data_IF_722586090958
#
_entry.id   IF_722586090958
#
_cell.length_a   1.000
_cell.length_b   1.000
_cell.length_c   1.000
_cell.angle_alpha   90.00
_cell.angle_beta   90.00
_cell.angle_gamma   90.00
#
_symmetry.space_group_name_H-M   'P 1'
#
loop_
_entity.id
_entity.type
_entity.pdbx_description
1 polymer ?
#
# COMPACT_ATOMS: atom_id res chain seq x y z
N UNK A 1 -10.11 15.18 -7.93
CA UNK A 1 -9.13 13.84 -8.20
C UNK A 1 -8.13 13.66 -9.14
N UNK A 2 -9.19 12.65 -10.06
CA UNK A 2 -9.18 12.22 -11.35
C UNK A 2 -9.16 13.01 -12.71
N UNK A 3 -9.50 14.21 -12.64
CA UNK A 3 -10.10 14.77 -13.28
C UNK A 3 -8.06 15.62 -13.57
N UNK A 4 -7.50 16.32 -12.27
CA UNK A 4 -6.43 16.83 -12.48
C UNK A 4 -5.35 15.65 -12.42
N UNK A 5 -5.29 14.58 -12.25
CA UNK A 5 -4.62 13.86 -12.43
C UNK A 5 -4.37 13.29 -14.20
N UNK A 6 -5.57 13.11 -14.82
CA UNK A 6 -5.73 12.92 -16.17
C UNK A 6 -5.09 14.48 -17.23
N UNK A 7 -5.58 15.43 -16.58
CA UNK A 7 -4.68 16.32 -17.20
C UNK A 7 -3.11 16.63 -16.80
N UNK A 8 -2.59 16.31 -16.03
CA UNK A 8 -1.29 15.89 -15.88
C UNK A 8 -0.24 14.66 -16.66
N UNK A 9 -1.37 13.62 -16.86
CA UNK A 9 -1.21 12.42 -17.61
C UNK A 9 -1.14 13.01 -18.91
N UNK A 10 -1.48 14.23 -19.42
CA UNK A 10 -1.44 14.35 -20.80
C UNK A 10 0.05 15.08 -21.12
N UNK A 11 0.88 15.83 -19.81
CA UNK A 11 2.18 16.09 -19.86
C UNK A 11 3.31 14.70 -19.80
N UNK A 12 2.80 13.84 -18.81
CA UNK A 12 3.48 13.04 -18.12
C UNK A 12 2.49 11.58 -18.16
N UNK A 13 2.71 11.06 -19.05
CA UNK A 13 1.95 9.45 -18.86
C UNK A 13 2.07 8.51 -17.77
N UNK A 14 2.92 8.33 -16.97
CA UNK A 14 3.38 7.72 -16.06
C UNK A 14 3.11 8.35 -14.60
N UNK A 15 2.71 9.39 -14.65
CA UNK A 15 2.05 10.32 -13.47
C UNK A 15 0.81 9.24 -13.02
N UNK A 16 0.03 8.87 -11.69
CA UNK A 16 -0.69 8.41 -11.09
C UNK A 16 -1.17 8.76 -10.25
N UNK A 17 -2.73 8.86 -9.44
CA UNK A 17 -2.50 9.54 -8.19
C UNK A 17 -2.06 8.27 -6.83
N UNK A 18 -1.41 8.71 -5.68
CA UNK A 18 -1.15 7.78 -4.93
C UNK A 18 -2.11 7.40 -3.81
N UNK A 19 -3.06 6.63 -3.85
CA UNK A 19 -4.25 6.76 -3.07
C UNK A 19 -3.93 5.85 -1.72
N UNK A 20 -4.19 6.16 -0.65
CA UNK A 20 -4.25 5.03 0.85
C UNK A 20 -5.41 4.58 1.31
N UNK A 21 -5.37 3.36 1.14
CA UNK A 21 -6.36 2.82 2.04
C UNK A 21 -5.96 2.10 3.16
N UNK A 22 -5.82 2.97 4.60
CA UNK A 22 -5.03 2.59 5.47
C UNK A 22 -6.29 3.15 6.68
N UNK A 23 -6.32 1.94 7.25
CA UNK A 23 -7.40 2.57 8.64
C UNK A 23 -6.51 1.93 9.66
N UNK A 24 -7.07 2.57 11.32
CA UNK A 24 -6.40 2.18 12.42
C UNK A 24 -7.10 2.09 13.48
N UNK A 25 -7.07 1.33 14.90
CA UNK A 25 -7.91 1.26 16.10
C UNK A 25 -8.26 2.98 16.86
N UNK A 26 -9.47 2.22 16.94
CA UNK A 26 -10.16 4.04 17.50
C UNK A 26 -9.46 4.71 18.06
N UNK A 27 -8.62 4.51 19.39
CA UNK A 27 -7.99 4.82 20.13
C UNK A 27 -6.71 5.50 19.42
N UNK A 28 -6.27 5.39 18.22
CA UNK A 28 -5.95 5.84 17.64
C UNK A 28 -5.32 6.91 16.07
N UNK A 29 -6.98 7.08 16.20
CA UNK A 29 -7.29 7.89 14.64
C UNK A 29 -6.85 9.42 14.90
N UNK A 30 -6.39 9.91 16.20
CA UNK A 30 -6.32 11.42 16.52
C UNK A 30 -4.60 11.73 15.99
N UNK A 31 -3.85 10.10 16.29
CA UNK A 31 -2.57 9.65 15.95
C UNK A 31 -2.19 9.74 14.62
N UNK A 32 -2.95 8.89 13.82
CA UNK A 32 -2.71 8.83 12.04
C UNK A 32 -3.48 9.85 11.82
N UNK A 33 -4.14 10.86 11.79
CA UNK A 33 -4.72 12.38 11.27
C UNK A 33 -3.39 13.39 11.46
N UNK A 34 -2.66 13.06 12.83
CA UNK A 34 -1.62 14.37 12.93
C UNK A 34 -0.40 13.84 12.05
N UNK A 35 -0.06 12.54 12.25
CA UNK A 35 1.19 11.99 10.62
C UNK A 35 0.90 12.32 9.68
N UNK A 36 -0.65 12.18 8.91
CA UNK A 36 -0.61 12.26 7.80
C UNK A 36 -0.66 13.79 7.31
N UNK A 37 -0.78 14.93 8.21
CA UNK A 37 -1.34 16.03 8.54
C UNK A 37 0.35 16.57 8.14
N UNK A 38 1.14 16.30 9.62
CA UNK A 38 2.50 16.68 9.76
C UNK A 38 3.33 16.02 8.62
N UNK A 39 3.02 14.73 7.99
CA UNK A 39 4.19 14.68 6.56
C UNK A 39 3.87 15.29 5.43
N UNK A 40 2.49 15.18 5.12
CA UNK A 40 2.12 15.82 3.76
C UNK A 40 2.32 17.55 3.86
N UNK A 41 2.43 18.26 5.20
CA UNK A 41 3.27 19.53 5.21
C UNK A 41 4.36 19.81 4.98
N UNK A 42 5.69 19.09 5.88
CA UNK A 42 6.38 18.87 5.52
C UNK A 42 7.29 18.23 4.29
N UNK A 43 6.50 17.72 3.22
CA UNK A 43 6.61 17.17 2.16
C UNK A 43 6.64 18.26 0.94
N UNK A 44 5.23 19.22 1.40
CA UNK A 44 5.02 19.93 0.17
C UNK A 44 4.30 19.61 -0.81
N UNK A 45 3.83 18.00 -0.68
CA UNK A 45 2.48 17.34 -1.67
C UNK A 45 1.77 17.54 -2.15
N UNK A 46 1.05 18.10 -3.51
CA UNK A 46 -0.28 18.49 -2.94
C UNK A 46 -1.27 17.26 -2.54
N UNK A 47 -2.48 16.82 -1.94
CA UNK A 47 -3.39 16.16 -1.85
C UNK A 47 -4.57 16.45 -1.85
N UNK A 48 -5.28 15.25 -1.88
CA UNK A 48 -7.07 15.18 -0.57
C UNK A 48 -7.14 14.33 -0.07
N UNK A 49 -8.30 14.52 1.16
CA UNK A 49 -8.22 13.49 1.67
C UNK A 49 -9.94 13.31 2.23
N UNK A 50 -10.19 12.04 1.96
CA UNK A 50 -11.60 11.80 2.47
C UNK A 50 -12.18 10.72 3.31
N UNK A 51 -13.04 10.04 3.46
CA UNK A 51 -13.06 8.64 4.28
C UNK A 51 -14.14 7.96 4.84
N UNK A 52 -14.04 7.45 5.46
CA UNK A 52 -15.05 6.56 6.41
C UNK A 52 -14.76 6.98 8.13
N UNK A 53 -15.43 8.34 8.35
CA UNK A 53 -14.78 8.91 9.73
C UNK A 53 -15.24 7.37 11.16
N UNK A 54 -16.44 6.82 10.91
CA UNK A 54 -16.70 6.04 11.46
C UNK A 54 -15.79 4.73 11.94
N UNK A 55 -15.48 4.49 11.11
CA UNK A 55 -14.02 3.36 10.79
C UNK A 55 -12.89 3.68 10.79
N UNK A 56 -12.70 4.79 11.21
CA UNK A 56 -11.13 5.37 11.31
C UNK A 56 -10.25 5.25 9.95
N UNK A 57 -10.91 4.95 8.82
CA UNK A 57 -10.34 4.92 7.33
C UNK A 57 -10.29 5.51 6.59
N UNK A 58 -9.10 6.75 6.83
CA UNK A 58 -8.95 7.90 5.79
C UNK A 58 -8.43 7.56 4.18
N UNK A 59 -8.69 7.71 3.32
CA UNK A 59 -8.40 7.49 2.29
C UNK A 59 -7.66 9.23 1.72
N UNK A 60 -5.98 8.98 1.39
CA UNK A 60 -5.49 10.37 1.80
C UNK A 60 -4.30 10.48 0.43
N UNK A 61 -5.17 10.75 -0.85
CA UNK A 61 -4.52 10.74 -2.07
C UNK A 61 -3.71 11.77 -1.86
N UNK A 62 -2.28 11.52 -2.53
CA UNK A 62 -1.43 12.05 -3.27
C UNK A 62 -1.49 12.54 -4.75
N UNK A 63 -1.12 13.68 -5.28
CA UNK A 63 -1.52 14.35 -6.32
C UNK A 63 -0.31 14.57 -7.05
N UNK A 64 0.38 14.15 -7.48
CA UNK A 64 1.72 13.64 -7.77
C UNK A 64 1.74 14.89 -8.90
N UNK A 65 2.76 16.01 -9.61
CA UNK A 65 3.08 16.83 -10.07
C UNK A 65 3.94 16.73 -11.61
N UNK A 66 4.33 15.50 -10.95
CA UNK A 66 5.69 15.25 -11.73
C UNK A 66 6.51 13.83 -11.33
N UNK A 67 6.76 13.05 -11.86
CA UNK A 67 7.59 11.53 -11.60
C UNK A 67 8.79 12.09 -10.12
N UNK A 68 9.42 13.56 -9.68
CA UNK A 68 9.95 13.41 -8.77
C UNK A 68 8.80 13.10 -7.59
N UNK A 69 7.63 14.24 -7.65
CA UNK A 69 6.30 14.36 -6.72
C UNK A 69 6.06 12.78 -6.42
N UNK A 70 5.53 11.94 -7.53
CA UNK A 70 5.34 10.48 -7.55
C UNK A 70 6.42 9.49 -6.69
N UNK A 71 7.64 9.50 -6.94
CA UNK A 71 8.66 8.75 -5.94
C UNK A 71 8.25 9.24 -4.48
N UNK A 72 8.47 10.40 -4.00
CA UNK A 72 8.56 10.97 -2.99
C UNK A 72 7.13 10.50 -2.49
N UNK A 73 6.42 10.18 -3.03
CA UNK A 73 4.77 10.34 -2.43
C UNK A 73 4.67 8.93 -2.29
N UNK A 74 5.55 7.84 -3.11
CA UNK A 74 5.77 6.66 -2.61
C UNK A 74 6.62 6.62 -1.27
N UNK A 75 7.66 6.93 -0.99
CA UNK A 75 8.31 6.68 -0.16
C UNK A 75 7.49 7.38 1.26
N UNK A 76 6.94 8.13 1.17
CA UNK A 76 5.94 8.18 2.35
C UNK A 76 4.82 7.44 2.63
N UNK A 77 4.36 6.76 1.15
CA UNK A 77 3.25 5.67 1.74
C UNK A 77 4.06 4.65 2.60
N UNK A 78 5.18 4.29 1.98
CA UNK A 78 6.08 3.36 2.95
C UNK A 78 5.75 3.61 4.31
N UNK A 79 6.26 5.05 4.69
CA UNK A 79 6.24 5.58 6.17
C UNK A 79 5.07 5.38 6.64
N UNK A 80 4.09 5.51 5.97
CA UNK A 80 2.82 5.35 6.81
C UNK A 80 2.11 4.25 6.76
N UNK A 81 2.60 3.30 5.96
CA UNK A 81 2.23 2.09 6.14
C UNK A 81 2.93 1.20 7.37
N UNK A 82 4.03 2.03 7.39
CA UNK A 82 4.76 1.39 8.85
C UNK A 82 4.67 1.70 10.04
N UNK A 83 4.02 3.17 10.09
CA UNK A 83 3.41 3.65 11.09
C UNK A 83 1.96 3.26 11.72
N UNK A 84 1.62 2.96 10.78
CA UNK A 84 -0.26 2.55 11.22
C UNK A 84 -0.25 1.05 11.47
N UNK A 85 1.06 0.49 10.64
CA UNK A 85 1.20 -0.84 11.45
C UNK A 85 1.60 -1.56 12.63
N UNK A 86 2.80 0.20 13.07
CA UNK A 86 3.02 0.49 14.16
C UNK A 86 1.99 0.64 15.44
N UNK A 87 0.61 1.00 14.68
CA UNK A 87 -0.47 1.25 15.83
C UNK A 87 -1.51 0.36 15.84
N UNK A 88 -1.03 -0.72 15.23
CA UNK A 88 -2.12 -1.68 15.14
C UNK A 88 -3.18 -1.77 13.78
N UNK A 89 -2.72 -0.78 12.66
CA UNK A 89 -3.81 -0.50 12.08
C UNK A 89 -3.58 -1.42 10.26
N UNK A 90 -4.25 -1.54 9.78
CA UNK A 90 -3.87 -2.12 8.66
C UNK A 90 -3.88 -1.18 7.10
N UNK A 91 -3.18 -2.05 6.58
CA UNK A 91 -2.59 -1.19 5.18
C UNK A 91 -3.56 -0.70 4.32
N UNK A 92 -4.14 -1.99 4.01
CA UNK A 92 -5.31 -2.03 2.96
C UNK A 92 -7.05 -2.65 4.15
N UNK A 93 -7.76 -1.47 4.17
CA UNK A 93 -8.97 -1.69 5.11
C UNK A 93 -10.16 -2.43 4.15
N UNK A 94 -10.25 -1.82 2.70
CA UNK A 94 -11.17 -2.16 2.02
C UNK A 94 -11.20 -1.98 0.54
N UNK A 95 -10.25 -1.72 -0.21
CA UNK A 95 -9.42 -1.91 -1.60
C UNK A 95 -9.34 -3.17 -2.09
N UNK A 96 -8.72 -4.12 -0.74
CA UNK A 96 -7.89 -5.21 -1.25
C UNK A 96 -6.28 -4.54 -1.69
N UNK A 97 -4.91 -5.58 -1.67
CA UNK A 97 -3.81 -5.20 -1.74
C UNK A 97 -3.78 -4.64 -2.79
N UNK A 98 -4.04 -6.23 -4.16
CA UNK A 98 -3.44 -5.84 -5.71
C UNK A 98 -2.32 -6.26 -5.61
N UNK A 99 -1.63 -5.79 -7.14
CA UNK A 99 0.05 -5.18 -7.19
C UNK A 99 0.44 -4.43 -6.19
N UNK A 100 0.16 -2.84 -6.32
CA UNK A 100 0.55 -1.85 -5.61
C UNK A 100 0.91 -1.83 -3.93
N UNK A 101 0.06 -2.61 -3.25
CA UNK A 101 -0.18 -2.70 -1.67
C UNK A 101 1.15 -4.00 -1.56
N UNK A 102 1.07 -5.13 -2.04
CA UNK A 102 1.89 -6.29 -2.27
C UNK A 102 2.89 -5.92 -1.25
N UNK A 103 3.92 -5.36 -1.33
CA UNK A 103 4.97 -4.73 -0.21
C UNK A 103 4.89 -4.82 0.59
N UNK A 104 3.37 -3.94 1.25
CA UNK A 104 3.24 -3.67 2.36
C UNK A 104 2.67 -4.73 3.71
N UNK A 105 2.27 -5.99 2.75
CA UNK A 105 1.69 -6.85 3.82
C UNK A 105 3.47 -7.97 4.04
N UNK A 106 4.32 -7.49 3.79
CA UNK A 106 5.34 -8.19 4.63
C UNK A 106 5.68 -7.00 5.96
N UNK A 107 5.36 -6.06 5.36
CA UNK A 107 5.79 -4.86 6.71
C UNK A 107 4.35 -5.20 8.01
N UNK A 108 3.46 -5.89 7.64
CA UNK A 108 2.20 -5.83 8.38
C UNK A 108 2.43 -7.02 8.98
N UNK A 109 2.69 -8.16 8.21
CA UNK A 109 2.27 -9.79 8.58
C UNK A 109 3.66 -10.19 9.03
N UNK A 110 4.95 -9.51 8.39
CA UNK A 110 5.90 -10.02 8.40
C UNK A 110 6.22 -11.30 7.76
N UNK A 111 7.48 -11.71 7.61
CA UNK A 111 7.95 -12.32 6.49
C UNK A 111 7.94 -13.81 6.87
N UNK A 112 8.21 -14.40 7.65
CA UNK A 112 7.47 -16.04 8.27
C UNK A 112 5.61 -15.79 7.88
N UNK A 113 4.98 -14.66 7.82
CA UNK A 113 3.38 -15.59 7.36
C UNK A 113 3.36 -15.37 6.19
N UNK A 114 4.20 -14.16 5.11
CA UNK A 114 4.64 -14.27 3.41
C UNK A 114 4.48 -15.58 3.24
N UNK A 115 5.76 -16.04 3.79
CA UNK A 115 6.10 -17.58 3.83
C UNK A 115 4.98 -18.52 3.59
N UNK A 116 4.47 -18.87 4.53
CA UNK A 116 3.33 -19.43 4.90
C UNK A 116 2.09 -19.81 3.78
N UNK A 117 1.87 -18.15 3.90
CA UNK A 117 0.84 -18.00 2.86
C UNK A 117 1.15 -17.99 1.48
N UNK A 118 2.34 -18.09 1.13
CA UNK A 118 2.93 -18.33 -0.32
C UNK A 118 2.83 -19.49 -0.52
N UNK A 119 3.20 -20.50 0.64
CA UNK A 119 3.01 -22.06 0.47
C UNK A 119 1.73 -22.47 0.18
N UNK A 120 0.79 -22.04 1.15
CA UNK A 120 -0.79 -22.18 0.92
C UNK A 120 -1.15 -21.92 -0.38
N UNK A 121 -0.82 -21.27 -1.14
CA UNK A 121 -0.87 -20.40 -2.64
C UNK A 121 -0.77 -21.18 -3.58
N UNK A 122 0.95 -21.92 -3.50
CA UNK A 122 1.53 -23.28 -4.47
C UNK A 122 0.61 -24.53 -3.93
N UNK A 123 0.26 -25.12 -2.83
CA UNK A 123 -0.78 -26.15 -2.79
C UNK A 123 -2.06 -26.06 -3.17
N UNK A 124 -2.74 -24.87 -3.51
CA UNK A 124 -3.80 -24.63 -3.42
C UNK A 124 -3.76 -24.24 -5.36
N UNK A 125 -3.06 -23.68 -5.65
CA UNK A 125 -2.89 -23.15 -7.13
C UNK A 125 -1.34 -23.45 -8.06
N UNK A 126 -0.97 -24.65 -7.99
CA UNK A 126 0.26 -25.23 -8.39
C UNK A 126 0.63 -24.46 -9.51
N UNK A 127 -0.38 -24.41 -10.53
CA UNK A 127 0.00 -23.67 -11.87
C UNK A 127 0.41 -22.48 -12.04
N UNK A 128 -0.25 -21.66 -10.38
CA UNK A 128 -0.11 -20.48 -10.80
C UNK A 128 -0.97 -19.18 -11.27
N UNK A 129 -2.33 -20.25 -11.59
CA UNK A 129 -3.02 -19.30 -12.54
C UNK A 129 -3.69 -18.35 -11.91
N UNK A 130 -4.18 -18.29 -10.46
CA UNK A 130 -4.66 -17.17 -9.98
C UNK A 130 -3.92 -16.51 -9.29
N UNK A 131 -4.35 -14.82 -9.68
CA UNK A 131 -3.69 -13.94 -8.62
C UNK A 131 -2.88 -13.85 -8.44
N UNK A 132 -1.41 -13.65 -9.50
CA UNK A 132 -0.26 -13.88 -9.78
C UNK A 132 0.61 -12.86 -9.26
N UNK A 133 0.15 -12.05 -8.34
CA UNK A 133 1.04 -10.77 -8.08
C UNK A 133 0.65 -10.62 -6.43
N UNK A 134 0.81 -11.16 -5.74
CA UNK A 134 0.37 -11.04 -4.48
C UNK A 134 1.69 -11.01 -3.85
N UNK A 135 2.72 -12.70 -4.30
CA UNK A 135 4.03 -12.54 -3.91
C UNK A 135 4.69 -12.74 -5.00
N UNK A 136 6.30 -12.17 -4.53
CA UNK A 136 7.17 -12.40 -5.92
C UNK A 136 7.65 -13.43 -6.10
N UNK A 137 7.70 -13.19 -7.20
CA UNK A 137 8.78 -14.59 -8.23
C UNK A 137 9.38 -14.99 -7.15
N UNK A 138 10.63 -14.07 -6.76
CA UNK A 138 11.36 -14.45 -6.16
C UNK A 138 10.95 -16.24 -4.80
N UNK A 139 10.21 -15.41 -4.28
CA UNK A 139 9.65 -16.07 -2.70
C UNK A 139 9.05 -17.11 -3.23
N UNK A 140 8.70 -17.37 -4.37
CA UNK A 140 7.61 -18.42 -4.76
C UNK A 140 8.71 -19.20 -5.55
N UNK A 141 9.42 -19.48 -6.31
CA UNK A 141 10.90 -19.40 -6.84
C UNK A 141 12.18 -20.79 -5.89
N UNK A 142 12.15 -19.65 -4.58
CA UNK A 142 12.51 -20.61 -3.47
C UNK A 142 12.03 -21.53 -2.86
N UNK A 143 10.37 -21.46 -2.48
CA UNK A 143 9.57 -22.08 -2.11
C UNK A 143 9.33 -23.61 -2.87
N UNK A 144 9.37 -23.51 -4.15
CA UNK A 144 9.53 -24.41 -5.56
C UNK A 144 10.62 -25.35 -4.98
N UNK A 145 11.50 -24.95 -4.95
CA UNK A 145 12.84 -25.49 -4.81
C UNK A 145 13.23 -26.04 -3.30
N UNK A 146 13.02 -25.59 -2.59
CA UNK A 146 12.69 -26.03 -1.04
C UNK A 146 11.81 -27.31 -0.84
N UNK A 147 10.62 -27.20 -1.42
CA UNK A 147 9.90 -28.14 -1.60
C UNK A 147 9.70 -29.38 -2.47
N UNK A 148 10.34 -29.22 -2.98
CA UNK A 148 10.96 -30.57 -4.60
C UNK A 148 11.85 -31.82 -3.49
N UNK A 149 11.83 -31.96 -2.30
CA UNK A 149 13.06 -32.91 -1.79
C UNK A 149 12.34 -33.46 -0.87
#
# INVERSE_FOLDING_TARGET
VNMLIDERRRTDPTITKLGSDMSVPNARLADVIALYRRTLAESGLESAAWGHIGNNHLHVNILPRDAQDYRRGGELFAQWASEVTAMGGAVSAEHGVGKIKAGFLETMYGHEAMVESARLKLQLDPAGQLGGNLFSEKLLDELVQKGGA
#
